data_IF_193654733086
#
_entry.id   IF_193654733086
#
_cell.length_a   1.000
_cell.length_b   1.000
_cell.length_c   1.000
_cell.angle_alpha   90.00
_cell.angle_beta   90.00
_cell.angle_gamma   90.00
#
_symmetry.space_group_name_H-M   'P 1'
#
loop_
_entity.id
_entity.type
_entity.pdbx_description
1 polymer ?
#
# COMPACT_ATOMS: atom_id res chain seq x y z
N UNK A 1 -13.21 -4.88 -14.50
CA UNK A 1 -13.96 -6.18 -14.18
C UNK A 1 -14.42 -6.64 -12.82
N UNK A 2 -15.19 -6.76 -12.66
CA UNK A 2 -16.12 -6.96 -10.99
C UNK A 2 -15.77 -8.70 -10.65
N UNK A 3 -15.62 -8.85 -9.41
CA UNK A 3 -15.05 -9.87 -8.82
C UNK A 3 -16.70 -10.83 -9.70
N UNK A 4 -17.40 -10.36 -9.90
CA UNK A 4 -18.63 -11.50 -9.90
C UNK A 4 -18.65 -12.09 -11.50
N UNK A 5 -18.16 -10.51 -12.41
CA UNK A 5 -18.29 -11.27 -14.11
C UNK A 5 -17.21 -11.76 -13.58
N UNK A 6 -16.17 -11.91 -13.10
CA UNK A 6 -14.37 -13.07 -13.47
C UNK A 6 -14.87 -13.99 -12.88
N UNK A 7 -15.45 -14.21 -11.81
CA UNK A 7 -16.02 -15.68 -11.18
C UNK A 7 -16.80 -16.44 -12.55
N UNK A 8 -17.96 -15.82 -12.87
CA UNK A 8 -19.16 -15.65 -13.75
C UNK A 8 -18.27 -16.58 -15.00
N UNK A 9 -17.35 -15.60 -15.51
CA UNK A 9 -16.84 -16.32 -16.96
C UNK A 9 -16.25 -17.49 -16.85
N UNK A 10 -15.55 -17.51 -15.48
CA UNK A 10 -14.67 -18.65 -15.25
C UNK A 10 -15.39 -19.89 -15.12
N UNK A 11 -16.89 -19.86 -14.60
CA UNK A 11 -17.97 -20.87 -14.53
C UNK A 11 -18.65 -21.78 -16.00
N UNK A 12 -18.15 -20.09 -16.70
CA UNK A 12 -19.11 -20.58 -17.87
C UNK A 12 -18.27 -21.52 -19.07
N UNK A 13 -16.89 -20.83 -18.62
CA UNK A 13 -15.88 -21.42 -19.31
C UNK A 13 -15.34 -23.21 -19.20
N UNK A 14 -15.36 -23.18 -18.00
CA UNK A 14 -15.20 -24.86 -17.08
C UNK A 14 -16.42 -25.18 -17.49
N UNK A 15 -17.90 -24.82 -17.60
CA UNK A 15 -19.40 -25.45 -17.44
C UNK A 15 -19.12 -26.00 -19.10
N UNK A 16 -18.54 -25.19 -20.41
CA UNK A 16 -18.70 -25.65 -21.71
C UNK A 16 -17.07 -26.57 -21.90
N UNK A 17 -16.38 -26.56 -21.13
CA UNK A 17 -15.48 -27.71 -20.96
C UNK A 17 -15.46 -29.26 -20.30
N UNK A 18 -16.51 -28.86 -19.37
CA UNK A 18 -16.63 -30.16 -18.54
C UNK A 18 -18.17 -30.65 -18.94
N UNK A 19 -18.94 -30.11 -19.79
CA UNK A 19 -20.41 -30.35 -20.17
C UNK A 19 -21.71 -30.71 -19.07
N UNK A 20 -21.04 -29.92 -18.03
CA UNK A 20 -21.83 -30.39 -16.96
C UNK A 20 -22.27 -28.53 -16.15
N UNK A 21 -23.13 -28.16 -16.00
CA UNK A 21 -23.26 -26.80 -15.65
C UNK A 21 -22.83 -25.81 -14.72
N UNK A 22 -23.09 -24.68 -14.89
CA UNK A 22 -22.58 -23.77 -14.17
C UNK A 22 -22.29 -24.05 -12.83
N UNK A 23 -22.21 -24.92 -11.72
CA UNK A 23 -21.87 -24.94 -10.80
C UNK A 23 -20.24 -24.86 -10.19
N UNK A 24 -19.64 -23.89 -9.83
CA UNK A 24 -18.13 -24.11 -9.38
C UNK A 24 -18.52 -24.51 -7.69
N UNK A 25 -17.55 -25.15 -7.92
CA UNK A 25 -17.50 -26.12 -5.92
C UNK A 25 -17.21 -24.26 -5.06
N UNK A 26 -17.52 -24.47 -4.07
CA UNK A 26 -16.88 -23.59 -3.15
C UNK A 26 -15.53 -22.80 -2.91
N UNK A 27 -14.92 -24.80 -3.31
CA UNK A 27 -13.38 -24.41 -3.06
C UNK A 27 -12.82 -23.30 -4.29
N UNK A 28 -13.08 -23.67 -6.08
CA UNK A 28 -13.36 -23.06 -7.10
C UNK A 28 -13.93 -21.57 -6.73
N UNK A 29 -14.90 -21.66 -6.54
CA UNK A 29 -14.63 -20.07 -6.28
C UNK A 29 -13.98 -19.28 -5.49
N UNK A 30 -13.44 -19.77 -4.21
CA UNK A 30 -12.82 -19.12 -3.57
C UNK A 30 -11.09 -19.00 -4.27
N UNK A 31 -11.03 -20.21 -5.09
CA UNK A 31 -9.89 -19.85 -5.91
C UNK A 31 -9.44 -18.75 -6.71
N UNK A 32 -10.71 -18.40 -7.75
CA UNK A 32 -11.34 -17.70 -8.51
C UNK A 32 -11.38 -16.16 -7.86
N UNK A 33 -11.57 -16.15 -6.84
CA UNK A 33 -11.47 -14.55 -5.89
C UNK A 33 -10.33 -14.70 -5.43
N UNK A 34 -9.62 -14.95 -5.11
CA UNK A 34 -7.87 -15.55 -4.66
C UNK A 34 -7.70 -14.77 -5.82
N UNK A 35 -7.40 -15.26 -7.30
CA UNK A 35 -6.81 -14.46 -8.37
C UNK A 35 -7.36 -13.51 -8.87
N UNK A 36 -8.51 -12.77 -8.76
CA UNK A 36 -9.16 -11.94 -8.96
C UNK A 36 -8.56 -10.84 -7.99
N UNK A 37 -8.30 -11.14 -6.97
CA UNK A 37 -7.71 -10.54 -5.56
C UNK A 37 -6.16 -10.12 -6.08
N UNK A 38 -5.67 -10.77 -6.84
CA UNK A 38 -4.16 -10.98 -7.02
C UNK A 38 -3.92 -10.17 -8.54
N UNK A 39 -4.93 -10.24 -9.43
CA UNK A 39 -4.85 -9.01 -10.54
C UNK A 39 -4.62 -10.13 -11.82
N UNK A 40 -4.79 -11.63 -11.57
CA UNK A 40 -4.05 -12.56 -12.97
C UNK A 40 -5.13 -11.99 -13.75
N UNK A 41 -4.77 -12.18 -14.95
CA UNK A 41 -5.67 -11.47 -16.35
C UNK A 41 -6.83 -12.96 -16.61
N UNK A 42 -7.99 -12.40 -16.71
CA UNK A 42 -9.04 -13.74 -16.82
C UNK A 42 -8.67 -14.31 -17.72
N UNK A 43 -8.14 -13.62 -19.00
CA UNK A 43 -7.61 -14.22 -20.30
C UNK A 43 -6.26 -15.37 -20.34
N UNK A 44 -5.64 -15.78 -19.26
CA UNK A 44 -4.73 -16.01 -18.93
C UNK A 44 -5.17 -17.56 -18.07
N UNK A 45 -5.78 -17.08 -17.21
CA UNK A 45 -7.06 -18.34 -16.51
C UNK A 45 -7.85 -18.90 -17.97
N UNK A 46 -8.95 -18.41 -17.87
CA UNK A 46 -9.48 -19.27 -19.28
C UNK A 46 -8.41 -19.93 -20.36
N UNK A 47 -7.14 -19.80 -21.04
CA UNK A 47 -5.94 -19.59 -21.38
C UNK A 47 -5.44 -21.31 -20.82
N UNK A 48 -5.50 -21.06 -19.53
CA UNK A 48 -5.10 -22.68 -19.05
C UNK A 48 -6.24 -23.47 -19.04
N UNK A 49 -7.43 -23.12 -18.57
CA UNK A 49 -8.55 -23.67 -18.77
C UNK A 49 -8.70 -24.90 -20.14
N UNK A 50 -8.78 -23.84 -21.30
CA UNK A 50 -8.58 -24.20 -22.46
C UNK A 50 -7.19 -25.56 -22.77
N UNK A 51 -6.22 -25.28 -21.97
CA UNK A 51 -5.32 -25.63 -22.41
C UNK A 51 -5.28 -27.59 -21.91
N UNK A 52 -5.71 -27.29 -20.54
CA UNK A 52 -6.10 -28.75 -19.57
C UNK A 52 -7.23 -29.12 -20.74
N UNK A 53 -7.90 -28.86 -20.95
CA UNK A 53 -9.24 -29.45 -21.58
C UNK A 53 -8.92 -30.13 -23.17
N UNK A 54 -7.84 -29.57 -24.23
CA UNK A 54 -7.59 -30.15 -24.95
C UNK A 54 -6.63 -31.18 -24.46
N UNK A 55 -5.85 -31.26 -23.74
CA UNK A 55 -4.80 -32.23 -22.99
C UNK A 55 -5.71 -33.47 -22.17
N UNK A 56 -7.00 -33.61 -22.02
CA UNK A 56 -8.03 -34.30 -21.09
C UNK A 56 -8.26 -35.36 -22.69
N UNK A 57 -8.69 -34.49 -23.96
CA UNK A 57 -8.81 -34.75 -25.27
C UNK A 57 -8.10 -35.53 -25.95
N UNK A 58 -6.67 -35.15 -25.45
CA UNK A 58 -5.65 -36.55 -25.82
C UNK A 58 -5.44 -37.46 -24.74
N UNK A 59 -5.55 -37.58 -23.91
CA UNK A 59 -5.32 -38.44 -22.76
C UNK A 59 -6.33 -40.05 -22.57
N UNK A 60 -7.47 -39.12 -22.91
CA UNK A 60 -8.97 -39.98 -23.06
C UNK A 60 -8.67 -40.91 -24.42
N UNK A 61 -7.95 -40.88 -25.41
CA UNK A 61 -7.82 -41.55 -26.56
C UNK A 61 -6.77 -42.12 -26.04
N UNK A 62 -5.93 -42.50 -24.83
CA UNK A 62 -4.94 -43.47 -24.39
C UNK A 62 -5.18 -44.13 -23.23
N UNK A 63 -6.91 -44.57 -23.13
CA UNK A 63 -7.16 -45.10 -21.75
C UNK A 63 -6.87 -44.72 -20.46
N UNK A 64 -6.33 -43.85 -20.53
CA UNK A 64 -6.17 -43.20 -19.18
C UNK A 64 -7.71 -42.23 -18.34
N UNK A 65 -7.61 -42.80 -16.99
CA UNK A 65 -9.39 -42.36 -15.77
C UNK A 65 -8.90 -41.04 -16.44
N UNK A 66 -10.26 -40.75 -16.27
CA UNK A 66 -10.91 -39.25 -16.06
C UNK A 66 -10.35 -38.54 -14.95
N UNK A 67 -9.54 -37.69 -15.54
CA UNK A 67 -9.02 -36.92 -15.02
C UNK A 67 -10.01 -35.78 -14.99
N UNK A 68 -10.61 -35.73 -13.43
CA UNK A 68 -11.99 -34.40 -13.68
C UNK A 68 -11.14 -33.01 -13.83
N UNK A 69 -11.85 -32.02 -14.80
CA UNK A 69 -10.60 -30.67 -14.81
C UNK A 69 -11.47 -30.18 -13.88
N UNK A 70 -10.09 -29.88 -12.66
CA UNK A 70 -10.54 -28.78 -11.21
C UNK A 70 -10.05 -27.68 -11.73
N UNK A 71 -10.28 -26.61 -10.84
CA UNK A 71 -9.61 -25.38 -10.75
C UNK A 71 -8.33 -25.42 -10.27
N UNK A 72 -8.72 -26.02 -8.63
CA UNK A 72 -7.66 -26.36 -7.87
C UNK A 72 -6.48 -27.26 -8.46
N UNK A 73 -6.42 -28.41 -9.92
CA UNK A 73 -5.59 -29.05 -10.96
C UNK A 73 -5.03 -27.46 -10.73
N UNK A 74 -5.09 -26.95 -11.89
CA UNK A 74 -4.49 -25.55 -12.55
C UNK A 74 -4.03 -24.46 -11.23
N UNK A 75 -4.10 -24.64 -10.20
CA UNK A 75 -3.92 -23.52 -9.30
C UNK A 75 -2.34 -23.55 -8.96
N UNK A 76 -1.42 -24.66 -9.49
CA UNK A 76 -0.10 -23.73 -8.99
C UNK A 76 0.41 -23.42 -10.12
N UNK A 77 -0.45 -23.53 -11.60
CA UNK A 77 0.14 -23.10 -12.48
C UNK A 77 -0.50 -21.79 -12.97
N UNK A 78 -1.57 -20.96 -12.48
CA UNK A 78 -1.86 -19.92 -12.21
C UNK A 78 -1.59 -19.36 -11.21
N UNK A 79 -1.47 -19.76 -10.03
CA UNK A 79 -0.40 -19.10 -8.81
C UNK A 79 1.07 -18.31 -9.64
N UNK A 80 1.91 -19.12 -10.33
CA UNK A 80 2.81 -18.25 -10.59
C UNK A 80 2.53 -17.48 -11.66
N UNK A 81 1.68 -17.66 -12.49
CA UNK A 81 1.05 -15.92 -13.04
C UNK A 81 1.12 -15.16 -12.33
N UNK A 82 -0.19 -15.25 -11.03
CA UNK A 82 -0.19 -13.92 -10.43
C UNK A 82 1.38 -13.64 -9.77
N UNK A 83 2.48 -14.69 -9.12
CA UNK A 83 3.26 -14.13 -8.42
C UNK A 83 4.34 -13.27 -9.40
N UNK A 84 4.43 -13.59 -10.54
CA UNK A 84 5.24 -12.77 -12.00
C UNK A 84 4.81 -11.55 -11.64
N UNK A 85 3.35 -11.60 -11.57
CA UNK A 85 2.86 -9.86 -11.81
C UNK A 85 2.89 -9.46 -10.51
N UNK A 86 2.66 -9.97 -8.94
CA UNK A 86 3.23 -9.06 -7.90
C UNK A 86 4.62 -8.87 -7.84
N UNK A 87 4.92 -7.54 -7.81
CA UNK A 87 5.72 -6.71 -7.30
C UNK A 87 6.99 -7.43 -6.21
N UNK A 88 7.56 -8.50 -6.16
CA UNK A 88 8.26 -8.66 -4.88
C UNK A 88 7.98 -7.95 -3.58
N UNK A 89 6.98 -8.71 -2.22
CA UNK A 89 7.15 -8.09 -1.36
C UNK A 89 8.30 -6.70 -1.45
N UNK A 90 8.48 -5.88 -1.35
CA UNK A 90 9.54 -5.22 -1.19
C UNK A 90 10.14 -5.35 0.01
N UNK A 91 11.05 -5.93 0.01
CA UNK A 91 11.98 -5.67 1.40
C UNK A 91 11.78 -4.21 1.91
N UNK A 92 11.42 -4.13 3.25
CA UNK A 92 11.10 -2.58 3.58
C UNK A 92 11.85 -1.56 3.39
N UNK A 93 11.58 -1.14 2.28
CA UNK A 93 12.88 0.18 2.24
C UNK A 93 12.44 0.79 3.58
N UNK A 94 13.90 0.91 3.71
CA UNK A 94 14.56 1.42 4.97
C UNK A 94 14.51 2.32 4.93
N UNK A 95 13.82 3.33 6.45
CA UNK A 95 12.93 4.23 6.56
C UNK A 95 13.33 5.50 5.97
N UNK A 96 14.78 5.74 5.91
CA UNK A 96 15.68 6.56 4.42
C UNK A 96 15.10 6.96 3.42
N UNK A 97 14.81 5.23 2.95
CA UNK A 97 14.50 5.62 1.18
C UNK A 97 13.14 5.89 1.25
N UNK A 98 11.86 5.47 2.21
CA UNK A 98 10.67 5.98 2.65
C UNK A 98 10.91 7.24 2.53
N UNK A 99 11.46 7.87 3.57
CA UNK A 99 11.38 9.61 3.69
C UNK A 99 11.96 10.40 2.28
N UNK A 100 13.11 9.96 1.67
CA UNK A 100 13.33 10.47 0.77
C UNK A 100 12.40 10.56 -0.61
N UNK A 101 12.10 8.94 -0.64
CA UNK A 101 10.73 9.41 -1.16
C UNK A 101 9.54 10.18 -0.93
N UNK A 102 8.88 10.42 -0.10
CA UNK A 102 8.14 11.08 -0.01
C UNK A 102 9.10 12.87 0.45
N UNK A 103 9.97 12.66 0.18
CA UNK A 103 11.01 14.27 0.39
C UNK A 103 10.66 14.86 -1.28
N UNK A 104 10.73 13.97 -2.13
CA UNK A 104 11.11 14.51 -4.00
C UNK A 104 9.56 14.56 -3.99
N UNK A 105 8.46 14.48 -3.27
CA UNK A 105 7.26 14.72 -3.79
C UNK A 105 7.59 16.11 -4.63
N UNK A 106 6.83 16.45 -5.77
CA UNK A 106 6.72 17.79 -6.90
C UNK A 106 6.02 18.94 -5.58
N UNK A 107 6.43 20.15 -5.50
CA UNK A 107 5.81 21.00 -4.95
C UNK A 107 6.27 21.05 -3.11
N UNK A 108 6.63 20.48 -3.06
CA UNK A 108 7.73 20.63 -1.22
C UNK A 108 8.31 21.22 -1.20
N UNK A 109 7.99 22.18 -0.32
CA UNK A 109 8.42 23.42 0.07
C UNK A 109 10.07 23.29 0.94
N UNK A 110 10.93 23.36 1.11
CA UNK A 110 12.50 23.18 1.82
C UNK A 110 12.59 21.90 1.85
N UNK A 111 12.59 21.10 0.18
CA UNK A 111 12.99 19.85 0.40
C UNK A 111 14.05 19.51 0.82
N UNK A 112 15.26 20.38 0.42
CA UNK A 112 16.58 20.15 1.21
C UNK A 112 16.98 19.63 2.73
N UNK A 113 16.01 20.34 3.00
CA UNK A 113 15.76 20.21 4.76
C UNK A 113 14.84 19.36 5.30
N UNK A 114 14.03 18.20 4.31
CA UNK A 114 13.58 17.39 4.68
C UNK A 114 14.19 15.87 3.91
N UNK A 115 15.21 16.22 3.00
CA UNK A 115 15.70 15.49 2.20
C UNK A 115 16.90 15.08 3.63
N UNK A 116 17.61 16.16 3.98
CA UNK A 116 18.25 16.24 5.03
C UNK A 116 17.79 15.51 6.21
N UNK A 117 16.65 15.57 6.14
CA UNK A 117 16.03 15.23 7.88
C UNK A 117 16.33 13.22 7.46
N UNK A 118 15.64 12.58 6.64
CA UNK A 118 14.80 11.97 5.80
C UNK A 118 16.90 10.64 5.95
N UNK A 119 17.99 11.35 5.40
CA UNK A 119 19.60 10.81 5.46
C UNK A 119 19.60 10.39 7.08
N UNK A 120 19.24 11.05 8.35
CA UNK A 120 19.38 10.75 9.56
C UNK A 120 18.31 10.40 9.83
N UNK A 121 17.24 10.15 9.48
CA UNK A 121 16.21 9.22 10.46
C UNK A 121 16.16 8.59 11.20
N UNK A 122 17.05 7.40 10.71
CA UNK A 122 16.80 6.13 11.33
C UNK A 122 17.95 6.58 12.41
N UNK A 123 19.28 7.22 12.65
CA UNK A 123 19.86 7.37 13.68
C UNK A 123 19.19 8.31 14.64
N UNK A 124 18.68 9.32 14.40
CA UNK A 124 17.96 9.93 15.39
C UNK A 124 16.94 9.32 16.16
N UNK A 125 16.60 8.63 15.43
CA UNK A 125 15.35 8.03 16.04
C UNK A 125 15.86 6.90 17.04
N UNK A 126 17.02 6.42 16.38
CA UNK A 126 17.56 5.12 17.66
C UNK A 126 18.17 6.02 18.61
N UNK A 127 18.54 7.43 18.77
CA UNK A 127 18.96 8.42 19.70
C UNK A 127 17.93 8.93 21.11
N UNK A 128 18.19 8.93 22.08
CA UNK A 128 17.60 9.75 23.18
C UNK A 128 15.29 9.88 22.61
N UNK A 129 15.36 8.36 22.51
CA UNK A 129 13.77 8.27 21.83
C UNK A 129 13.12 9.41 20.97
N UNK A 130 14.30 9.73 19.66
CA UNK A 130 13.85 10.28 18.66
C UNK A 130 13.56 11.77 18.99
N UNK A 131 13.84 12.22 20.07
CA UNK A 131 14.17 13.82 20.16
C UNK A 131 14.77 14.67 19.24
N UNK A 132 16.08 14.35 19.01
CA UNK A 132 16.26 14.83 17.78
C UNK A 132 15.83 14.29 16.43
N UNK A 133 15.36 13.95 16.31
CA UNK A 133 14.12 13.88 15.19
C UNK A 133 13.11 14.93 14.83
N UNK A 134 12.30 14.80 16.11
CA UNK A 134 11.14 15.88 15.81
C UNK A 134 11.80 17.37 16.10
N UNK A 135 13.06 17.77 16.59
CA UNK A 135 13.82 18.81 16.51
C UNK A 135 13.88 19.40 15.44
N UNK A 136 15.28 18.38 14.60
CA UNK A 136 15.09 18.29 12.97
C UNK A 136 13.82 18.45 12.35
N UNK A 137 12.44 17.91 12.66
CA UNK A 137 11.38 17.76 11.49
C UNK A 137 10.24 19.47 11.62
N UNK A 138 10.72 19.99 13.18
CA UNK A 138 10.19 21.53 13.40
C UNK A 138 11.19 22.67 12.59
N UNK A 139 12.19 21.96 12.46
CA UNK A 139 13.41 23.25 11.51
C UNK A 139 12.92 22.87 10.41
N UNK A 140 12.63 22.14 9.79
CA UNK A 140 12.75 22.03 8.14
C UNK A 140 11.23 21.98 8.15
N UNK A 141 10.06 22.23 8.71
CA UNK A 141 8.22 22.83 8.83
C UNK A 141 8.93 24.31 8.80
N UNK A 142 9.35 24.95 9.98
CA UNK A 142 9.75 26.36 10.17
C UNK A 142 10.81 26.71 8.47
N UNK A 143 11.44 26.48 8.17
CA UNK A 143 12.28 26.22 6.67
C UNK A 143 11.24 26.36 5.86
N UNK A 144 10.29 25.15 5.60
CA UNK A 144 9.37 24.73 4.33
C UNK A 144 8.10 26.49 4.45
N UNK A 145 7.26 26.76 6.11
CA UNK A 145 7.18 28.07 6.11
C UNK A 145 7.36 29.45 5.51
N UNK A 146 8.89 29.36 5.95
CA UNK A 146 9.54 30.90 4.96
C UNK A 146 9.68 30.60 3.69
N UNK A 147 9.31 29.76 2.80
CA UNK A 147 9.04 29.70 1.23
C UNK A 147 7.71 30.11 0.87
N UNK A 148 7.01 29.09 1.64
CA UNK A 148 5.67 29.59 1.43
C UNK A 148 4.89 30.73 1.70
N UNK A 149 4.07 31.23 1.20
CA UNK A 149 3.49 32.51 1.52
C UNK A 149 2.72 32.67 2.69
N UNK A 150 2.21 33.73 3.06
CA UNK A 150 2.08 33.75 4.80
C UNK A 150 0.76 33.69 4.82
N UNK A 151 0.09 33.49 3.85
CA UNK A 151 -1.66 33.04 4.98
C UNK A 151 -1.32 31.77 5.15
N UNK A 152 -0.90 30.27 4.63
CA UNK A 152 -0.38 29.03 4.69
C UNK A 152 0.09 28.96 6.00
N UNK A 153 1.14 30.03 6.17
CA UNK A 153 1.54 30.11 7.89
C UNK A 153 0.54 30.53 8.77
N UNK A 154 -0.14 31.28 8.61
CA UNK A 154 -1.76 31.80 9.08
C UNK A 154 -2.36 30.91 9.23
N UNK A 155 -2.67 29.95 8.67
CA UNK A 155 -3.83 29.01 8.39
C UNK A 155 -3.51 27.51 9.21
N UNK A 156 -1.85 27.22 9.21
CA UNK A 156 -1.11 26.23 10.09
C UNK A 156 -1.56 26.65 11.17
N UNK A 157 -1.11 28.29 11.88
CA UNK A 157 -1.10 28.54 12.87
C UNK A 157 -2.74 28.64 13.48
N UNK A 158 -3.66 29.05 12.35
CA UNK A 158 -5.25 28.87 13.11
C UNK A 158 -5.40 27.62 13.49
N UNK A 159 -5.45 26.53 12.35
CA UNK A 159 -5.59 25.22 13.00
C UNK A 159 -4.57 24.42 13.96
N UNK A 160 -3.28 25.42 14.51
CA UNK A 160 -2.92 24.68 15.54
C UNK A 160 -4.19 25.40 16.79
N UNK A 161 -4.03 26.81 17.04
CA UNK A 161 -4.93 27.43 18.29
C UNK A 161 -6.36 26.39 18.30
N UNK A 162 -6.94 26.20 17.24
CA UNK A 162 -8.32 25.56 17.44
C UNK A 162 -7.87 24.29 18.05
N UNK A 163 -6.65 23.53 18.29
CA UNK A 163 -6.24 22.21 19.18
C UNK A 163 -5.54 22.31 20.09
N UNK A 164 -5.48 23.40 20.94
CA UNK A 164 -4.55 23.83 21.85
C UNK A 164 -5.06 23.66 22.79
N UNK A 165 -5.10 22.99 23.74
CA UNK A 165 -5.60 22.51 25.25
C UNK A 165 -4.61 23.44 26.05
N UNK A 166 -5.33 24.08 27.17
CA UNK A 166 -4.07 24.79 28.08
C UNK A 166 -3.47 23.61 28.91
N UNK A 167 -2.37 23.91 29.62
CA UNK A 167 -0.81 23.07 29.99
C UNK A 167 -2.02 21.81 31.18
N UNK A 168 -2.24 21.10 31.02
CA UNK A 168 -2.64 19.94 32.24
C UNK A 168 -1.68 20.35 33.48
N UNK A 169 -2.19 20.02 34.45
CA UNK A 169 -1.76 20.12 36.21
C UNK A 169 -0.36 18.83 36.31
N UNK A 170 0.65 19.17 36.49
CA UNK A 170 1.90 18.07 36.48
C UNK A 170 3.26 18.21 35.47
N UNK A 171 2.68 19.22 33.73
CA UNK A 171 3.31 18.53 33.01
C UNK A 171 4.74 19.77 32.98
N UNK A 172 5.41 19.78 33.08
CA UNK A 172 6.83 20.26 32.65
C UNK A 172 6.47 21.16 31.80
N UNK A 173 6.86 22.15 31.77
CA UNK A 173 7.11 23.37 30.03
C UNK A 173 7.64 22.44 29.06
N UNK A 174 8.69 21.94 29.10
CA UNK A 174 9.58 21.43 28.49
C UNK A 174 8.78 20.98 27.54
N UNK A 175 8.16 19.73 28.24
CA UNK A 175 7.33 18.54 27.48
C UNK A 175 5.89 19.01 27.26
N UNK A 176 5.46 20.09 27.45
CA UNK A 176 4.28 21.04 26.75
C UNK A 176 4.79 21.81 25.57
N UNK A 177 5.62 22.31 25.56
CA UNK A 177 6.33 22.79 24.46
C UNK A 177 6.35 21.83 23.18
N UNK A 178 7.14 20.72 23.83
CA UNK A 178 7.40 19.55 22.58
C UNK A 178 5.73 19.12 22.24
N UNK A 179 4.78 18.84 22.81
CA UNK A 179 3.61 18.13 22.77
C UNK A 179 2.80 19.75 21.62
N UNK A 180 3.36 20.95 21.51
CA UNK A 180 2.65 21.58 21.01
C UNK A 180 3.38 21.98 19.27
N UNK A 181 4.53 21.28 19.30
CA UNK A 181 5.38 21.24 18.77
C UNK A 181 5.00 20.04 17.30
N UNK A 182 4.84 19.06 18.20
CA UNK A 182 4.16 17.93 17.71
C UNK A 182 2.32 17.88 16.88
N UNK A 183 1.77 18.80 17.67
CA UNK A 183 0.62 19.25 16.91
C UNK A 183 0.65 20.08 16.06
N UNK A 184 1.41 20.92 15.83
CA UNK A 184 1.44 22.46 14.70
C UNK A 184 2.37 21.41 13.73
N UNK A 185 3.28 20.19 13.93
CA UNK A 185 3.29 19.15 12.64
C UNK A 185 2.56 18.73 11.88
N UNK A 186 1.61 17.81 12.90
CA UNK A 186 0.43 17.63 12.23
C UNK A 186 -0.47 18.33 11.55
N UNK A 187 -0.75 19.46 12.30
CA UNK A 187 -1.74 20.26 11.61
C UNK A 187 -1.20 20.98 10.27
N UNK A 188 0.01 21.24 10.23
CA UNK A 188 0.55 21.66 9.07
C UNK A 188 0.74 20.63 7.83
N UNK A 189 1.04 19.13 8.19
CA UNK A 189 0.44 18.48 7.49
C UNK A 189 -0.31 18.05 7.09
N UNK A 190 -1.85 18.26 7.59
CA UNK A 190 -3.19 17.68 7.33
C UNK A 190 -3.52 19.33 6.33
N UNK A 191 -3.31 20.40 6.46
CA UNK A 191 -3.71 21.73 5.81
C UNK A 191 -2.34 22.13 4.47
N UNK A 192 -1.08 21.73 5.07
CA UNK A 192 -0.11 22.02 3.92
C UNK A 192 0.23 20.98 3.29
N UNK A 193 0.10 19.90 3.72
CA UNK A 193 0.95 18.88 3.00
C UNK A 193 2.42 18.63 3.35
N UNK A 194 2.91 19.48 4.49
CA UNK A 194 4.15 19.57 5.18
C UNK A 194 4.01 19.09 6.62
N UNK A 195 4.98 18.65 7.00
CA UNK A 195 5.97 17.49 6.62
C UNK A 195 5.00 16.65 5.59
N UNK A 196 5.32 15.78 4.66
CA UNK A 196 4.63 14.54 4.07
C UNK A 196 4.07 13.39 5.25
N UNK A 197 3.32 12.87 5.04
CA UNK A 197 2.43 12.12 6.19
C UNK A 197 3.58 10.84 6.45
N UNK A 198 4.71 10.99 5.79
CA UNK A 198 5.31 9.98 5.87
C UNK A 198 6.55 10.42 7.21
N UNK A 199 6.56 11.40 7.23
CA UNK A 199 7.85 12.03 8.32
C UNK A 199 7.18 11.86 10.17
N UNK A 200 5.52 12.01 10.03
CA UNK A 200 4.62 11.71 11.17
C UNK A 200 4.69 10.24 11.92
N UNK A 201 6.23 9.76 11.88
CA UNK A 201 6.19 8.31 12.62
C UNK A 201 6.26 8.32 14.10
#
# INVERSE_FOLDING_TARGET
MTAREYIETIAQELSSVRGRGLLLSPADAQLALSWHAREVPLAAVIAQVRKAARLRARSTARGAAEMMLSLQALAPALDRLGARRRPAPREPEGLCAQLRAAARCPGLAARAAWESLADRAEQLLAEDGGDGYWTLAVRALKAALRELPRSAALEAGSALRSRIAPRPQGMTRRSYQRSLQLMLLSASSERLGLPPRAFLL
#
